data_IF_475116561653
#
_entry.id   IF_475116561653
#
_cell.length_a   1.000
_cell.length_b   1.000
_cell.length_c   1.000
_cell.angle_alpha   90.00
_cell.angle_beta   90.00
_cell.angle_gamma   90.00
#
_symmetry.space_group_name_H-M   'P 1'
#
loop_
_entity.id
_entity.type
_entity.pdbx_description
1 polymer ?
#
# COMPACT_ATOMS: atom_id res chain seq x y z
N UNK A 1 24.92 30.48 -11.93
CA UNK A 1 23.93 29.92 -12.23
C UNK A 1 22.64 29.57 -10.72
N UNK A 2 21.91 29.84 -11.29
CA UNK A 2 20.74 29.37 -10.11
C UNK A 2 19.92 28.37 -10.02
N UNK A 3 20.07 27.37 -9.27
CA UNK A 3 19.02 26.25 -8.72
C UNK A 3 17.99 26.34 -7.93
N UNK A 4 17.17 25.35 -8.30
CA UNK A 4 15.73 25.49 -8.02
C UNK A 4 15.52 24.06 -7.58
N UNK A 5 14.98 23.91 -6.52
CA UNK A 5 14.30 22.61 -5.74
C UNK A 5 12.68 22.79 -5.68
N UNK A 6 12.13 21.78 -6.34
CA UNK A 6 10.43 21.93 -5.94
C UNK A 6 10.52 20.03 -5.99
N UNK A 7 9.50 20.30 -4.85
CA UNK A 7 8.99 19.07 -4.48
C UNK A 7 7.48 19.08 -4.80
N UNK A 8 6.62 17.97 -4.42
CA UNK A 8 5.24 18.03 -4.68
C UNK A 8 4.73 17.42 -2.80
N UNK A 9 3.76 18.27 -2.67
CA UNK A 9 3.17 18.75 -1.04
C UNK A 9 2.67 17.23 -1.59
N UNK A 10 2.75 16.53 -0.27
CA UNK A 10 1.87 14.94 -0.24
C UNK A 10 1.73 14.44 -1.46
N UNK A 11 2.57 13.86 -2.10
CA UNK A 11 2.33 12.99 -3.48
C UNK A 11 2.05 12.32 -3.29
N UNK A 12 2.38 10.91 -2.14
CA UNK A 12 2.23 9.93 -2.15
C UNK A 12 0.32 9.37 -2.04
N UNK A 13 0.42 10.17 -0.66
CA UNK A 13 -1.06 10.45 0.10
C UNK A 13 -1.95 10.83 -1.37
N UNK A 14 -1.76 11.44 -1.90
CA UNK A 14 -2.79 12.14 -3.35
C UNK A 14 -3.18 11.02 -4.45
N UNK A 15 -2.08 10.36 -4.44
CA UNK A 15 -2.11 8.85 -5.61
C UNK A 15 -3.13 7.78 -4.64
N UNK A 16 -2.79 7.77 -3.70
CA UNK A 16 -3.33 6.89 -2.74
C UNK A 16 -5.00 7.22 -2.67
N UNK A 17 -5.39 8.65 -2.24
CA UNK A 17 -6.70 8.84 -2.63
C UNK A 17 -6.94 8.72 -3.92
N UNK A 18 -6.09 8.95 -5.09
CA UNK A 18 -6.93 8.87 -6.26
C UNK A 18 -7.18 7.55 -6.75
N UNK A 19 -5.98 6.43 -6.21
CA UNK A 19 -6.91 5.35 -6.42
C UNK A 19 -7.51 4.22 -5.80
N UNK A 20 -8.44 4.83 -4.75
CA UNK A 20 -9.13 4.79 -3.76
C UNK A 20 -10.46 5.43 -4.71
N UNK A 21 -10.42 6.62 -5.40
CA UNK A 21 -11.61 7.27 -5.89
C UNK A 21 -11.89 6.53 -6.93
N UNK A 22 -10.87 5.84 -7.73
CA UNK A 22 -10.79 5.09 -9.11
C UNK A 22 -11.53 3.55 -8.81
N UNK A 23 -11.53 3.29 -7.40
CA UNK A 23 -12.85 1.91 -7.05
C UNK A 23 -14.20 2.14 -7.69
N UNK A 24 -14.91 0.76 -7.92
CA UNK A 24 -15.59 1.01 -8.34
C UNK A 24 -16.66 0.01 -7.77
N UNK A 25 -18.14 0.47 -7.84
CA UNK A 25 -19.11 -1.13 -7.47
C UNK A 25 -18.57 -1.04 -5.59
N UNK A 26 -18.84 -1.96 -5.23
CA UNK A 26 -19.21 -2.41 -3.64
C UNK A 26 -17.18 -2.11 -3.13
N UNK A 27 -16.89 -1.62 -3.72
CA UNK A 27 -15.35 -1.49 -3.31
C UNK A 27 -15.07 -0.07 -3.46
N UNK A 28 -15.65 0.59 -3.85
CA UNK A 28 -16.11 2.14 -3.61
C UNK A 28 -16.61 2.51 -2.49
N UNK A 29 -16.00 2.86 -1.24
CA UNK A 29 -16.09 3.79 -0.30
C UNK A 29 -16.97 4.94 -0.10
N UNK A 30 -17.95 5.49 0.45
CA UNK A 30 -18.56 6.38 0.07
C UNK A 30 -17.76 7.58 0.77
N UNK A 31 -16.91 7.46 1.88
CA UNK A 31 -15.69 8.64 2.65
C UNK A 31 -15.46 9.01 1.63
N UNK A 32 -14.97 8.65 0.16
CA UNK A 32 -13.70 8.64 -0.70
C UNK A 32 -13.46 10.11 -1.48
N UNK A 33 -15.39 10.49 -1.33
CA UNK A 33 -15.86 11.55 -1.90
C UNK A 33 -15.53 12.50 -1.54
N UNK A 34 -15.64 12.57 0.13
CA UNK A 34 -15.73 13.27 0.83
C UNK A 34 -13.74 14.14 0.68
N UNK A 35 -13.30 12.97 1.06
CA UNK A 35 -11.73 12.91 0.78
C UNK A 35 -11.14 13.81 -0.26
N UNK A 36 -11.97 13.10 -1.45
CA UNK A 36 -11.31 13.90 -2.69
C UNK A 36 -11.86 15.53 -2.77
N UNK A 37 -13.63 15.57 -2.18
CA UNK A 37 -13.43 16.99 -1.94
C UNK A 37 -12.27 17.57 -0.98
N UNK A 38 -12.43 17.67 -0.17
CA UNK A 38 -11.22 18.09 0.81
C UNK A 38 -9.68 18.37 -0.19
N UNK A 39 -9.03 17.64 -0.63
CA UNK A 39 -8.23 17.96 -1.78
C UNK A 39 -8.91 19.01 -2.56
N UNK A 40 -9.78 19.09 -3.87
CA UNK A 40 -9.86 20.04 -4.59
C UNK A 40 -10.19 21.42 -3.57
N UNK A 41 -10.87 21.37 -2.39
CA UNK A 41 -10.60 22.85 -1.47
C UNK A 41 -9.18 23.13 -0.81
N UNK A 42 -8.22 22.01 -1.24
CA UNK A 42 -6.45 23.21 -0.70
C UNK A 42 -6.57 23.13 0.88
N UNK A 43 -7.29 22.12 1.46
CA UNK A 43 -7.11 22.12 3.01
C UNK A 43 -6.51 20.61 3.58
N UNK A 44 -6.44 19.83 2.60
CA UNK A 44 -6.19 18.41 2.86
C UNK A 44 -4.54 17.96 3.45
N UNK A 45 -4.89 17.91 4.74
CA UNK A 45 -3.83 17.23 5.23
C UNK A 45 -4.49 15.61 5.69
N UNK A 46 -3.79 14.42 5.05
CA UNK A 46 -4.11 13.27 4.83
C UNK A 46 -4.25 12.22 6.15
N UNK A 47 -3.00 12.60 6.83
CA UNK A 47 -3.12 12.04 7.65
C UNK A 47 -3.70 12.56 9.26
N UNK A 48 -4.23 13.74 9.11
CA UNK A 48 -4.76 14.48 9.95
C UNK A 48 -5.97 13.54 9.56
N UNK A 49 -6.58 13.93 8.81
CA UNK A 49 -7.94 13.31 8.13
C UNK A 49 -8.12 12.17 8.78
N UNK A 50 -7.11 11.16 8.66
CA UNK A 50 -6.87 9.59 8.69
C UNK A 50 -7.15 10.17 10.27
N UNK A 51 -6.08 10.41 11.38
CA UNK A 51 -6.50 10.29 12.59
C UNK A 51 -7.54 10.94 13.16
N UNK A 52 -8.26 11.57 12.66
CA UNK A 52 -9.56 11.89 13.07
C UNK A 52 -10.55 10.51 12.77
N UNK A 53 -10.65 9.79 11.41
CA UNK A 53 -11.51 9.19 11.39
C UNK A 53 -11.59 7.98 12.19
N UNK A 54 -10.10 7.47 12.32
CA UNK A 54 -9.99 6.48 13.59
C UNK A 54 -10.03 6.75 14.98
N UNK A 55 -9.95 8.08 15.66
CA UNK A 55 -9.66 8.92 16.68
C UNK A 55 -8.35 8.26 17.28
N UNK A 56 -7.47 8.32 16.92
CA UNK A 56 -5.95 8.26 17.21
C UNK A 56 -4.99 9.50 16.67
N UNK A 57 -4.15 10.04 17.80
CA UNK A 57 -2.89 10.92 17.53
C UNK A 57 -2.68 10.88 16.20
N UNK A 58 -2.16 12.14 15.18
CA UNK A 58 -1.84 12.45 14.10
C UNK A 58 -0.37 11.67 13.69
N UNK A 59 0.05 11.59 14.67
CA UNK A 59 1.23 10.87 14.99
C UNK A 59 1.32 9.60 14.67
N UNK A 60 0.30 8.63 14.91
CA UNK A 60 0.11 7.35 15.01
C UNK A 60 -0.38 6.70 13.53
N UNK A 61 -1.51 7.92 13.12
CA UNK A 61 -2.06 7.71 11.50
C UNK A 61 -1.11 7.62 10.66
N UNK A 62 -0.34 8.90 10.90
CA UNK A 62 1.06 8.98 9.79
C UNK A 62 1.74 7.41 9.82
N UNK A 63 1.94 7.11 10.85
CA UNK A 63 3.50 5.72 10.92
C UNK A 63 2.34 4.75 10.42
N UNK A 64 0.61 4.43 10.28
CA UNK A 64 0.15 3.04 10.20
C UNK A 64 -0.41 3.49 8.58
N UNK A 65 -0.54 4.42 8.13
CA UNK A 65 -0.91 5.14 6.79
C UNK A 65 0.37 4.57 6.08
N UNK A 66 1.59 4.98 6.22
CA UNK A 66 3.02 4.77 6.10
C UNK A 66 3.51 3.22 6.11
N UNK A 67 2.37 2.06 7.23
CA UNK A 67 2.72 1.30 7.50
C UNK A 67 2.08 0.31 6.47
N UNK A 68 1.29 0.59 6.19
CA UNK A 68 0.16 -0.14 4.81
C UNK A 68 0.36 0.23 3.60
N UNK A 69 0.46 1.34 3.35
CA UNK A 69 2.10 1.39 1.87
C UNK A 69 2.62 0.62 1.96
N UNK A 70 3.62 0.33 2.77
CA UNK A 70 5.06 -0.06 3.03
C UNK A 70 4.18 -1.55 3.02
N UNK A 71 3.18 -2.42 3.23
CA UNK A 71 3.01 -3.52 3.50
C UNK A 71 3.37 -4.20 4.59
N UNK A 72 3.58 -3.60 6.19
CA UNK A 72 3.82 -3.46 7.27
C UNK A 72 3.28 -4.16 8.29
N UNK A 73 3.74 -5.73 8.58
CA UNK A 73 2.60 -6.06 9.41
C UNK A 73 2.65 -5.45 10.85
N UNK A 74 1.76 -6.09 11.52
CA UNK A 74 1.98 -6.05 13.23
C UNK A 74 2.83 -5.97 13.76
N UNK A 75 3.99 -6.92 13.62
CA UNK A 75 4.77 -6.88 14.76
C UNK A 75 6.22 -6.12 14.09
N UNK A 76 6.36 -5.52 12.41
CA UNK A 76 7.06 -4.88 12.33
C UNK A 76 6.55 -3.32 12.57
N UNK A 77 4.97 -2.63 12.83
CA UNK A 77 4.40 -1.88 13.49
C UNK A 77 4.48 -1.07 14.55
N UNK A 78 4.93 -2.59 15.26
CA UNK A 78 4.76 -2.28 17.00
C UNK A 78 6.47 -1.88 17.11
N UNK A 79 7.42 -2.56 16.49
CA UNK A 79 8.76 -2.47 16.66
C UNK A 79 8.82 -0.93 16.39
N UNK A 80 7.78 -0.39 15.01
CA UNK A 80 8.19 1.09 15.01
C UNK A 80 7.36 2.74 15.88
N UNK A 81 6.65 1.60 16.08
CA UNK A 81 6.20 3.20 17.22
C UNK A 81 6.30 2.59 18.62
N UNK A 82 7.08 1.76 18.87
CA UNK A 82 7.94 1.31 20.55
C UNK A 82 6.53 0.87 21.18
N UNK A 83 5.26 0.04 20.59
CA UNK A 83 4.06 -0.73 21.50
C UNK A 83 4.62 -2.13 21.19
N UNK A 84 3.38 -2.96 22.56
CA UNK A 84 3.50 -4.04 22.67
C UNK A 84 2.97 -4.63 20.98
N UNK A 85 2.80 -6.11 20.71
CA UNK A 85 2.54 -6.28 19.40
C UNK A 85 0.85 -6.64 19.31
N UNK A 86 0.33 -7.02 20.29
CA UNK A 86 -0.80 -7.36 20.77
C UNK A 86 -1.85 -5.18 20.62
N UNK A 87 -0.86 -4.05 20.94
CA UNK A 87 -1.44 -3.11 21.14
C UNK A 87 -1.68 -2.43 19.33
N UNK A 88 -0.10 -3.00 18.61
CA UNK A 88 -0.33 -2.55 17.34
C UNK A 88 -1.29 -3.80 16.67
N UNK A 89 -1.89 -4.35 16.83
CA UNK A 89 -2.96 -5.19 16.16
C UNK A 89 -4.61 -4.59 16.36
N UNK A 90 -4.77 -4.18 17.89
CA UNK A 90 -5.65 -3.05 17.91
C UNK A 90 -5.91 -2.18 16.94
N UNK A 91 -4.95 -1.71 16.98
CA UNK A 91 -4.30 -0.19 16.57
C UNK A 91 -4.71 -0.80 14.67
N UNK A 92 -4.32 -1.22 14.32
CA UNK A 92 -4.84 -1.99 13.12
C UNK A 92 -6.21 -2.48 12.12
N UNK A 93 -6.65 -2.91 13.27
CA UNK A 93 -8.37 -3.39 13.63
C UNK A 93 -8.88 -2.17 13.46
N UNK A 94 -8.74 -0.92 14.79
CA UNK A 94 -9.46 -0.06 14.32
C UNK A 94 -9.27 0.95 13.53
N UNK A 95 -8.03 1.01 13.02
CA UNK A 95 -7.76 1.58 11.75
C UNK A 95 -8.77 1.11 10.14
N UNK A 96 -8.56 -0.35 10.51
CA UNK A 96 -9.36 -0.96 9.25
C UNK A 96 -10.96 -0.40 9.34
N UNK A 97 -11.49 -0.78 10.21
CA UNK A 97 -12.56 -0.33 10.47
C UNK A 97 -13.23 0.97 10.17
N UNK A 98 -12.48 1.89 10.55
CA UNK A 98 -12.35 3.26 10.47
C UNK A 98 -12.14 3.85 9.02
N UNK A 99 -11.11 3.41 8.52
CA UNK A 99 -10.72 3.63 7.14
C UNK A 99 -10.47 2.49 6.16
N UNK A 100 -11.77 1.97 5.75
CA UNK A 100 -11.71 0.95 5.50
C UNK A 100 -11.05 0.37 3.51
N UNK A 101 -11.23 1.78 3.19
CA UNK A 101 -11.31 2.26 1.59
C UNK A 101 -9.39 1.73 0.98
N UNK A 102 -8.93 2.06 2.51
CA UNK A 102 -7.43 2.18 2.27
C UNK A 102 -7.26 0.08 2.79
N UNK A 103 -7.73 -0.38 3.05
CA UNK A 103 -7.96 -1.68 3.07
C UNK A 103 -7.93 -2.52 1.37
N UNK A 104 -9.33 -1.79 1.45
CA UNK A 104 -9.86 -2.41 0.13
C UNK A 104 -9.18 -1.98 -1.08
N UNK A 105 -7.98 -0.71 -1.35
CA UNK A 105 -7.54 -0.64 -2.23
C UNK A 105 -5.71 -1.85 -1.99
N UNK A 106 -5.57 -2.04 -0.95
CA UNK A 106 -4.40 -2.83 -0.40
C UNK A 106 -4.97 -4.20 -1.40
N UNK A 107 -5.72 -4.79 -0.20
CA UNK A 107 -6.20 -6.17 -0.59
C UNK A 107 -6.30 -6.59 -2.61
N UNK A 108 -7.07 -5.21 -3.28
CA UNK A 108 -7.26 -5.44 -4.45
C UNK A 108 -6.03 -5.40 -5.23
N UNK A 109 -4.56 -4.57 -4.67
CA UNK A 109 -3.64 -4.83 -5.12
C UNK A 109 -2.41 -6.02 -4.90
N UNK A 110 -2.92 -6.74 -3.72
CA UNK A 110 -2.02 -7.82 -3.80
C UNK A 110 -2.50 -8.57 -4.07
N UNK A 111 -4.04 -8.72 -4.50
CA UNK A 111 -4.59 -9.94 -5.50
C UNK A 111 -4.40 -9.97 -6.74
N UNK A 112 -4.49 -8.62 -7.39
CA UNK A 112 -4.16 -8.46 -8.77
C UNK A 112 -2.35 -8.91 -9.06
N UNK A 113 -1.79 -8.69 -8.04
CA UNK A 113 0.02 -8.98 -8.21
C UNK A 113 -0.04 -10.26 -7.58
N UNK A 114 -0.98 -11.29 -7.14
CA UNK A 114 -1.62 -12.56 -6.91
C UNK A 114 -1.62 -13.48 -8.10
N UNK A 115 -2.56 -12.88 -8.66
CA UNK A 115 -3.63 -13.71 -9.48
C UNK A 115 -2.44 -13.19 -11.03
N UNK A 116 -2.15 -12.33 -11.52
CA UNK A 116 -1.79 -11.71 -13.03
C UNK A 116 -0.12 -11.85 -12.62
N UNK A 117 0.58 -11.42 -11.59
CA UNK A 117 1.44 -11.62 -11.53
C UNK A 117 2.52 -9.81 -11.89
N UNK A 118 1.40 -9.12 -11.99
CA UNK A 118 1.67 -7.46 -12.65
C UNK A 118 0.73 -6.70 -11.87
N UNK A 119 1.54 -6.05 -11.81
CA UNK A 119 0.70 -4.62 -11.36
C UNK A 119 0.73 -3.01 -12.59
N UNK A 120 -0.05 -2.52 -12.72
CA UNK A 120 0.42 -1.05 -13.31
C UNK A 120 0.06 -0.16 -13.10
N UNK A 121 1.59 1.33 -13.09
CA UNK A 121 1.66 2.60 -12.42
C UNK A 121 0.28 3.27 -13.65
N UNK A 122 0.62 4.85 -12.94
CA UNK A 122 -0.44 5.66 -14.06
C UNK A 122 -0.20 5.68 -15.64
N UNK A 123 1.19 5.61 -15.97
CA UNK A 123 1.44 5.78 -16.99
C UNK A 123 1.82 4.30 -17.46
N UNK A 124 1.07 3.47 -17.16
CA UNK A 124 1.06 1.86 -17.68
C UNK A 124 2.16 0.95 -17.13
N UNK A 125 3.35 1.38 -16.75
CA UNK A 125 4.53 1.40 -16.30
C UNK A 125 4.35 -0.34 -15.76
N UNK A 126 4.88 -1.08 -15.78
CA UNK A 126 4.70 -2.75 -15.39
C UNK A 126 5.70 -2.67 -14.47
N UNK A 127 5.19 -3.14 -13.12
CA UNK A 127 5.54 -3.65 -12.07
C UNK A 127 5.45 -5.20 -11.81
N UNK A 128 6.41 -6.11 -11.93
CA UNK A 128 6.27 -7.51 -11.83
C UNK A 128 6.98 -8.04 -10.83
N UNK A 129 5.96 -9.22 -10.39
CA UNK A 129 6.42 -10.63 -9.38
C UNK A 129 6.40 -11.82 -9.73
N UNK A 130 7.78 -11.75 -10.55
CA UNK A 130 8.16 -12.87 -11.41
C UNK A 130 9.07 -14.00 -10.44
N UNK A 131 9.19 -13.57 -9.15
CA UNK A 131 9.48 -14.23 -8.14
C UNK A 131 8.57 -15.10 -6.97
N UNK A 132 9.49 -16.27 -6.32
CA UNK A 132 8.51 -17.26 -6.24
C UNK A 132 8.73 -17.53 -4.53
N UNK A 133 8.14 -17.88 -4.08
CA UNK A 133 7.98 -19.03 -2.18
C UNK A 133 7.29 -19.86 -2.29
N UNK A 134 7.92 -20.68 -1.02
CA UNK A 134 6.80 -21.45 -0.67
C UNK A 134 5.55 -21.22 0.14
N UNK A 135 4.68 -21.80 -0.29
CA UNK A 135 3.30 -21.94 0.69
C UNK A 135 3.34 -21.88 2.39
N UNK A 136 4.37 -22.45 2.55
CA UNK A 136 4.51 -23.20 4.12
C UNK A 136 5.90 -22.06 4.29
N UNK A 137 5.32 -22.27 5.61
CA UNK A 137 5.78 -20.90 6.90
C UNK A 137 7.55 -21.50 6.83
N UNK A 138 8.41 -19.92 6.51
CA UNK A 138 9.69 -20.04 7.10
C UNK A 138 10.33 -18.99 6.50
N UNK A 139 11.62 -18.48 6.76
CA UNK A 139 12.56 -17.79 6.17
C UNK A 139 12.74 -18.34 4.98
N UNK A 140 12.00 -18.35 3.84
CA UNK A 140 12.21 -18.94 2.26
C UNK A 140 12.74 -17.51 1.45
N UNK A 141 14.16 -18.17 0.49
CA UNK A 141 14.55 -17.40 -0.54
C UNK A 141 13.37 -17.22 -1.61
N UNK A 142 13.31 -16.46 -1.69
CA UNK A 142 12.60 -16.08 -3.20
C UNK A 142 13.24 -16.36 -4.81
N UNK A 143 12.63 -17.42 -5.60
CA UNK A 143 13.12 -17.35 -6.79
C UNK A 143 12.44 -17.31 -7.86
N UNK A 144 13.40 -17.28 -9.06
CA UNK A 144 12.52 -17.50 -10.17
C UNK A 144 12.02 -18.44 -10.37
N UNK A 145 10.57 -18.96 -11.36
CA UNK A 145 9.89 -19.81 -11.07
C UNK A 145 10.76 -21.23 -10.94
N UNK A 146 11.34 -21.62 -12.13
CA UNK A 146 11.76 -22.78 -12.73
C UNK A 146 12.78 -23.25 -11.38
N UNK A 147 13.42 -22.31 -11.02
CA UNK A 147 14.00 -22.68 -9.41
C UNK A 147 13.43 -22.75 -8.30
N UNK A 148 12.32 -22.47 -8.10
CA UNK A 148 11.40 -22.21 -7.28
C UNK A 148 10.73 -24.00 -7.01
N UNK A 149 10.43 -24.07 -8.01
CA UNK A 149 9.38 -25.55 -8.60
C UNK A 149 11.03 -26.98 -7.95
N UNK A 150 12.47 -26.51 -8.84
CA UNK A 150 13.45 -27.35 -8.65
C UNK A 150 13.23 -27.69 -6.89
N UNK A 151 13.60 -26.76 -6.28
CA UNK A 151 13.77 -25.99 -4.66
C UNK A 151 13.00 -26.74 -3.76
N UNK A 152 11.24 -26.12 -4.57
CA UNK A 152 9.83 -26.29 -3.45
C UNK A 152 9.22 -27.23 -3.85
N UNK A 153 9.11 -27.42 -4.84
CA UNK A 153 8.15 -28.38 -5.30
C UNK A 153 7.39 -27.87 -6.87
N UNK A 154 6.50 -28.87 -6.75
CA UNK A 154 5.77 -28.19 -7.97
C UNK A 154 4.63 -26.98 -7.79
N UNK A 155 4.13 -26.45 -9.05
CA UNK A 155 3.48 -25.45 -8.67
C UNK A 155 2.43 -25.17 -7.67
N UNK A 156 1.71 -26.23 -7.26
CA UNK A 156 0.35 -25.80 -6.18
C UNK A 156 1.36 -25.94 -4.61
N UNK A 157 2.69 -25.85 -4.43
CA UNK A 157 3.59 -25.56 -3.06
C UNK A 157 4.29 -23.98 -3.28
N UNK A 158 4.37 -23.91 -4.35
CA UNK A 158 4.86 -22.60 -4.24
C UNK A 158 3.77 -21.04 -4.57
N UNK A 159 4.25 -20.06 -4.46
CA UNK A 159 3.26 -18.58 -4.56
C UNK A 159 3.60 -17.62 -4.79
N UNK A 160 3.78 -16.55 -5.25
CA UNK A 160 4.49 -15.43 -5.58
C UNK A 160 4.72 -14.66 -4.53
N UNK A 161 5.76 -14.47 -4.46
CA UNK A 161 6.62 -13.33 -3.66
C UNK A 161 6.49 -11.88 -3.61
N UNK A 162 6.33 -11.22 -2.12
CA UNK A 162 6.32 -9.99 -2.53
C UNK A 162 5.30 -9.49 -2.78
N UNK A 163 3.89 -10.01 -3.14
CA UNK A 163 2.90 -9.55 -3.36
C UNK A 163 2.60 -8.55 -2.02
N UNK A 164 2.75 -8.60 -1.01
CA UNK A 164 2.67 -7.36 0.13
C UNK A 164 2.89 -6.01 -0.39
N UNK A 165 4.09 -5.85 -0.96
CA UNK A 165 4.58 -5.15 -1.54
C UNK A 165 3.87 -4.35 -2.97
N UNK A 166 2.63 -5.20 -3.57
CA UNK A 166 2.29 -4.20 -4.37
C UNK A 166 1.63 -2.65 -4.78
N UNK A 167 0.56 -2.63 -3.41
CA UNK A 167 0.24 -0.88 -3.12
C UNK A 167 1.49 -0.36 -3.01
N UNK A 168 2.31 -0.23 -2.20
CA UNK A 168 3.68 0.51 -2.36
C UNK A 168 4.32 0.85 -3.94
N UNK A 169 4.52 -0.97 -4.51
CA UNK A 169 5.21 -0.40 -5.70
C UNK A 169 4.10 0.77 -7.28
N UNK A 170 2.97 0.59 -6.92
CA UNK A 170 2.02 0.66 -7.20
C UNK A 170 1.80 2.52 -7.29
N UNK A 171 1.70 3.09 -5.58
CA UNK A 171 1.75 4.50 -5.10
C UNK A 171 3.17 5.37 -5.69
N UNK A 172 4.79 4.50 -4.92
CA UNK A 172 5.29 5.35 -5.13
C UNK A 172 6.00 5.10 -6.91
N UNK A 173 5.59 4.08 -7.68
CA UNK A 173 5.42 4.04 -9.40
C UNK A 173 5.26 4.99 -10.26
N UNK A 174 3.73 5.19 -9.69
CA UNK A 174 2.90 6.26 -10.01
C UNK A 174 3.21 7.80 -9.59
N UNK A 175 3.92 7.76 -8.84
CA UNK A 175 4.65 9.30 -8.42
C UNK A 175 6.14 9.26 -9.19
N UNK A 176 6.75 8.30 -9.15
CA UNK A 176 8.10 8.20 -9.94
C UNK A 176 7.36 8.59 -11.21
N UNK A 177 6.38 8.04 -12.62
CA UNK A 177 5.65 8.44 -13.31
C UNK A 177 5.63 10.39 -13.49
N UNK A 178 4.57 10.57 -12.39
CA UNK A 178 4.44 12.37 -12.56
C UNK A 178 5.56 12.51 -12.25
N UNK A 179 6.61 12.76 -11.55
CA UNK A 179 7.62 12.95 -11.41
C UNK A 179 8.82 13.61 -12.86
N UNK A 180 8.78 12.19 -13.42
CA UNK A 180 9.18 11.97 -14.85
C UNK A 180 8.22 12.96 -16.31
N UNK A 181 7.33 13.19 -15.96
CA UNK A 181 5.87 13.73 -16.71
C UNK A 181 6.25 15.59 -16.71
N UNK A 182 6.37 15.78 -15.29
CA UNK A 182 6.75 17.31 -15.22
C UNK A 182 7.63 17.92 -15.54
#
# INVERSE_FOLDING_TARGET
HKWGSFDYASQEPRWLVHYCATLTGVDKHPQIDEVVKMYHEGNADFHQMVADMANIPRKQAKTVNLGIMYGMGKGKLANVMDIEVEEAEKLLETYNQRVPFLRSLSEKAMTRAKDHGVIRTWLGRKCRFDMYEPVSYGFNKALPMEEAIKEYGSKGRIRRAFTYKALNRLIQGSSADQTKKA
#
